data_IF_029566343932
#
_entry.id   IF_029566343932
#
_cell.length_a   1.000
_cell.length_b   1.000
_cell.length_c   1.000
_cell.angle_alpha   90.00
_cell.angle_beta   90.00
_cell.angle_gamma   90.00
#
_symmetry.space_group_name_H-M   'P 1'
#
loop_
_entity.id
_entity.type
_entity.pdbx_description
1 polymer ?
#
# COMPACT_ATOMS: atom_id res chain seq x y z
N UNK A 1 -2.90 9.93 16.25
CA UNK A 1 -1.88 11.11 16.37
C UNK A 1 -0.57 10.46 15.28
N UNK A 2 -0.05 10.95 14.85
CA UNK A 2 1.13 11.41 13.67
C UNK A 2 2.32 11.36 14.99
N UNK A 3 3.90 10.73 14.19
CA UNK A 3 4.85 10.97 14.29
C UNK A 3 5.84 10.37 13.56
N UNK A 4 6.99 10.65 13.65
CA UNK A 4 8.17 9.72 12.88
C UNK A 4 8.99 9.64 13.84
N UNK A 5 9.15 7.96 13.14
CA UNK A 5 10.19 7.43 14.17
C UNK A 5 10.78 6.79 12.88
N UNK A 6 12.74 7.25 13.33
CA UNK A 6 13.11 7.23 12.00
C UNK A 6 13.14 7.67 10.41
N UNK A 7 13.01 7.02 9.45
CA UNK A 7 12.24 7.13 8.44
C UNK A 7 10.94 6.84 7.86
N UNK A 8 10.03 6.54 9.21
CA UNK A 8 9.01 5.59 9.10
C UNK A 8 7.93 6.69 9.76
N UNK A 9 6.53 7.25 8.92
CA UNK A 9 5.74 8.10 9.31
C UNK A 9 4.68 6.99 10.09
N UNK A 10 4.30 7.43 11.39
CA UNK A 10 3.53 6.38 12.20
C UNK A 10 2.12 7.21 12.44
N UNK A 11 1.08 6.56 12.51
CA UNK A 11 -0.03 6.88 12.43
C UNK A 11 -0.95 6.26 13.74
N UNK A 12 -2.20 6.79 14.31
CA UNK A 12 -2.93 6.38 15.04
C UNK A 12 -3.42 5.18 14.44
N UNK A 13 -4.16 4.16 15.61
CA UNK A 13 -4.87 2.81 15.14
C UNK A 13 -6.15 3.25 14.83
N UNK A 14 -6.84 4.69 15.01
CA UNK A 14 -8.17 5.21 15.03
C UNK A 14 -8.28 5.62 13.47
N UNK A 15 -6.81 6.20 13.22
CA UNK A 15 -6.56 6.76 11.66
C UNK A 15 -7.47 5.28 10.76
N UNK A 16 -8.31 5.94 9.94
CA UNK A 16 -8.54 4.73 8.56
C UNK A 16 -8.62 6.06 7.44
N UNK A 17 -8.01 5.59 6.72
CA UNK A 17 -8.22 5.89 5.19
C UNK A 17 -8.49 4.93 4.17
N UNK A 18 -8.81 5.49 3.17
CA UNK A 18 -9.24 4.75 1.72
C UNK A 18 -8.89 5.73 0.40
N UNK A 19 -9.11 4.81 -0.52
CA UNK A 19 -9.37 5.09 -1.97
C UNK A 19 -9.47 4.10 -2.82
N UNK A 20 -10.71 4.71 -3.98
CA UNK A 20 -11.26 3.84 -4.88
C UNK A 20 -10.85 3.75 -6.27
N UNK A 21 -10.66 2.93 -6.77
CA UNK A 21 -10.02 3.17 -8.35
C UNK A 21 -10.99 2.83 -9.30
N UNK A 22 -10.43 2.89 -10.55
CA UNK A 22 -10.62 1.87 -11.67
C UNK A 22 -10.21 0.47 -11.82
N UNK A 23 -10.77 -0.52 -12.92
CA UNK A 23 -9.91 -1.52 -13.11
C UNK A 23 -8.41 -1.67 -13.33
N UNK A 24 -7.86 -0.38 -13.76
CA UNK A 24 -6.87 -0.66 -14.01
C UNK A 24 -5.47 0.16 -12.57
N UNK A 25 -6.89 0.87 -11.48
CA UNK A 25 -5.65 0.64 -10.78
C UNK A 25 -5.67 2.62 -10.46
N UNK A 26 -5.88 2.79 -11.31
CA UNK A 26 -6.37 4.60 -11.04
C UNK A 26 -7.20 5.07 -10.31
N UNK A 27 -7.22 6.30 -9.33
CA UNK A 27 -7.31 6.62 -7.76
C UNK A 27 -8.46 7.33 -9.02
N UNK A 28 -9.45 7.35 -8.23
CA UNK A 28 -10.67 8.43 -8.40
C UNK A 28 -11.06 8.91 -7.43
N UNK A 29 -11.08 8.39 -6.05
CA UNK A 29 -11.44 8.97 -5.12
C UNK A 29 -10.27 8.29 -3.45
N UNK A 30 -10.13 9.90 -3.08
CA UNK A 30 -8.90 9.68 -1.73
C UNK A 30 -10.16 10.21 -0.28
N UNK A 31 -9.76 9.58 0.56
CA UNK A 31 -10.19 10.80 2.07
C UNK A 31 -9.03 11.30 2.53
N UNK A 32 -9.42 12.31 3.59
CA UNK A 32 -7.99 13.53 3.66
C UNK A 32 -7.10 13.01 4.20
N UNK A 33 -7.52 11.61 5.67
CA UNK A 33 -6.48 11.17 5.88
C UNK A 33 -5.31 10.58 4.73
N UNK A 34 -6.11 9.69 3.98
CA UNK A 34 -5.23 9.51 2.66
C UNK A 34 -4.17 10.35 2.60
N UNK A 35 -4.78 11.45 1.91
CA UNK A 35 -3.97 12.90 1.42
C UNK A 35 -2.90 13.31 2.62
N UNK A 36 -3.54 13.68 3.84
CA UNK A 36 -2.82 13.57 4.78
C UNK A 36 -1.16 12.93 5.09
N UNK A 37 -1.26 11.72 4.64
CA UNK A 37 -0.07 10.94 5.22
C UNK A 37 0.45 10.57 3.84
N UNK A 38 -0.35 10.57 2.84
CA UNK A 38 0.92 10.71 1.27
C UNK A 38 1.52 11.83 1.48
N UNK A 39 1.50 13.29 1.84
CA UNK A 39 1.59 14.42 1.54
C UNK A 39 1.30 14.64 0.52
N UNK A 40 0.65 13.94 -0.91
CA UNK A 40 0.11 14.47 -1.65
C UNK A 40 -1.31 14.89 -2.00
N UNK A 41 -1.73 16.57 -3.03
CA UNK A 41 -3.14 16.53 -2.76
C UNK A 41 -4.29 15.48 -3.36
N UNK A 42 -5.31 15.77 -3.34
CA UNK A 42 -6.24 15.39 -3.88
C UNK A 42 -5.96 15.26 -5.18
N UNK A 43 -5.84 16.40 -6.13
CA UNK A 43 -5.58 16.60 -7.47
C UNK A 43 -4.81 16.05 -7.58
N UNK A 44 -3.51 16.14 -7.13
CA UNK A 44 -2.48 15.06 -7.35
C UNK A 44 -2.37 13.50 -7.25
N UNK A 45 -3.04 12.81 -6.55
CA UNK A 45 -3.65 11.68 -6.51
C UNK A 45 -4.81 11.56 -7.30
N UNK A 46 -5.78 11.90 -7.77
CA UNK A 46 -6.81 11.06 -8.71
C UNK A 46 -6.38 11.51 -10.08
N UNK A 47 -6.86 10.67 -10.73
CA UNK A 47 -5.97 10.48 -12.11
C UNK A 47 -4.36 9.67 -12.06
N UNK A 48 -3.98 9.55 -11.10
CA UNK A 48 -2.51 8.84 -10.71
C UNK A 48 -2.83 7.50 -10.79
N UNK A 49 -1.82 6.58 -11.33
CA UNK A 49 -1.73 5.14 -11.09
C UNK A 49 -1.69 4.84 -9.25
N UNK A 50 -1.98 3.96 -8.87
CA UNK A 50 -2.41 3.55 -7.48
C UNK A 50 -1.01 3.77 -6.90
N UNK A 51 0.21 2.92 -7.69
CA UNK A 51 1.92 3.05 -7.44
C UNK A 51 2.65 4.75 -7.69
N UNK A 52 1.87 5.17 -7.19
CA UNK A 52 2.48 6.61 -7.36
C UNK A 52 3.10 6.77 -5.53
N UNK A 53 2.13 6.40 -4.23
CA UNK A 53 2.85 6.22 -3.46
C UNK A 53 3.53 4.69 -3.25
N UNK A 54 4.01 3.31 -3.47
CA UNK A 54 4.32 2.70 -3.84
C UNK A 54 5.89 2.49 -3.52
N UNK A 55 6.27 2.13 -2.42
CA UNK A 55 7.78 1.80 -1.89
C UNK A 55 8.63 0.61 -3.02
N UNK A 56 9.65 1.30 -3.76
CA UNK A 56 10.44 0.43 -4.11
C UNK A 56 11.12 -0.57 -3.71
N UNK A 57 10.88 -0.90 -2.01
CA UNK A 57 11.75 -1.87 -1.52
C UNK A 57 9.84 -3.11 -1.45
N UNK A 58 9.02 -2.82 -1.72
CA UNK A 58 7.87 -3.88 -1.61
C UNK A 58 7.67 -4.40 -2.90
N UNK A 59 7.57 -6.03 -2.69
CA UNK A 59 7.74 -7.12 -3.61
C UNK A 59 6.94 -7.13 -4.50
N UNK A 60 7.15 -7.25 -5.83
CA UNK A 60 6.63 -7.38 -6.91
C UNK A 60 5.47 -8.51 -6.75
N UNK A 61 5.72 -9.82 -5.81
CA UNK A 61 5.70 -10.96 -5.59
C UNK A 61 4.44 -10.35 -5.40
N UNK A 62 4.02 -9.93 -3.59
CA UNK A 62 2.75 -9.22 -3.01
C UNK A 62 1.44 -8.36 -3.57
N UNK A 63 1.60 -7.79 -4.12
CA UNK A 63 0.77 -7.25 -5.61
C UNK A 63 0.64 -8.83 -6.30
N UNK A 64 1.26 -9.25 -7.45
CA UNK A 64 0.87 -10.44 -8.04
C UNK A 64 0.06 -11.16 -6.98
N UNK A 65 0.11 -11.74 -6.08
CA UNK A 65 -1.18 -12.69 -5.05
C UNK A 65 -2.67 -11.58 -4.80
N UNK A 66 -2.13 -10.11 -4.61
CA UNK A 66 -2.99 -9.35 -4.12
C UNK A 66 -4.01 -9.20 -5.91
N UNK A 67 -3.67 -9.31 -7.03
CA UNK A 67 -3.99 -8.89 -7.88
C UNK A 67 -4.81 -10.03 -8.42
N UNK A 68 -3.95 -11.21 -8.23
CA UNK A 68 -4.94 -12.56 -8.81
C UNK A 68 -6.19 -12.85 -7.56
N UNK A 69 -5.96 -12.70 -6.20
CA UNK A 69 -7.27 -13.03 -6.10
C UNK A 69 -8.39 -11.76 -6.37
N UNK A 70 -8.14 -10.73 -6.29
CA UNK A 70 -9.10 -9.87 -7.00
C UNK A 70 -9.55 -9.90 -8.26
N UNK A 71 -8.71 -10.72 -9.01
CA UNK A 71 -9.16 -10.92 -10.60
C UNK A 71 -10.24 -12.23 -10.39
N UNK A 72 -9.72 -13.15 -9.19
CA UNK A 72 -10.84 -13.91 -9.08
C UNK A 72 -12.52 -13.23 -8.17
N UNK A 73 -12.70 -12.23 -8.38
CA UNK A 73 -13.64 -11.86 -7.37
C UNK A 73 -13.47 -11.82 -5.34
N UNK A 74 -12.21 -12.00 -5.68
CA UNK A 74 -12.17 -11.96 -3.80
C UNK A 74 -11.82 -10.70 -3.22
N UNK A 75 -12.29 -10.57 -1.86
CA UNK A 75 -11.08 -9.41 -1.25
C UNK A 75 -10.13 -10.12 -0.95
N UNK A 76 -8.95 -9.11 -0.70
CA UNK A 76 -7.56 -9.47 -0.40
C UNK A 76 -7.21 -8.46 0.59
N UNK A 77 -6.37 -9.02 1.14
CA UNK A 77 -6.03 -8.51 2.79
C UNK A 77 -4.23 -8.32 2.33
N UNK A 78 -3.29 -6.84 2.97
CA UNK A 78 -2.08 -7.08 2.20
C UNK A 78 -1.78 -5.97 3.26
N UNK A 79 0.03 -6.78 3.97
CA UNK A 79 0.74 -5.04 4.62
C UNK A 79 1.63 -4.53 3.26
N UNK A 80 1.55 -3.24 3.10
CA UNK A 80 1.86 -2.46 2.34
C UNK A 80 2.76 -1.39 2.56
N UNK A 81 3.89 -1.32 2.18
CA UNK A 81 4.91 -0.32 2.71
C UNK A 81 5.07 0.83 1.86
N UNK A 82 4.12 1.56 1.76
CA UNK A 82 4.45 2.99 0.69
C UNK A 82 4.96 4.21 1.20
N UNK A 83 5.46 4.92 0.23
CA UNK A 83 6.40 6.39 0.58
C UNK A 83 5.51 7.52 0.33
N UNK A 84 5.56 8.30 1.07
CA UNK A 84 4.97 9.50 0.77
C UNK A 84 5.71 10.17 0.19
N UNK A 85 5.05 11.33 -0.38
CA UNK A 85 5.59 12.57 -1.50
C UNK A 85 7.10 13.38 -0.78
N UNK A 86 6.96 13.38 0.96
CA UNK A 86 8.28 14.43 1.39
C UNK A 86 9.12 12.98 1.74
N UNK A 87 9.15 11.56 1.08
CA UNK A 87 10.37 10.86 1.28
C UNK A 87 10.37 10.16 2.81
N UNK A 88 9.25 10.32 3.68
CA UNK A 88 9.12 9.40 4.80
C UNK A 88 8.29 7.60 4.10
N UNK A 89 8.56 7.06 4.78
CA UNK A 89 7.82 5.76 4.42
C UNK A 89 6.66 5.41 5.46
N UNK A 90 5.45 4.70 5.46
CA UNK A 90 4.66 4.30 6.32
C UNK A 90 3.90 2.96 6.03
N UNK A 91 4.07 1.70 6.95
CA UNK A 91 3.33 1.25 6.77
C UNK A 91 1.79 0.68 7.55
N UNK A 92 1.08 0.17 5.87
CA UNK A 92 -0.60 -0.04 6.22
C UNK A 92 -0.74 -1.53 6.27
N UNK A 93 -1.86 -1.64 6.59
CA UNK A 93 -2.95 -2.98 6.38
C UNK A 93 -3.81 -2.56 5.51
N UNK A 94 -3.48 -2.89 3.93
CA UNK A 94 -4.79 -2.55 3.44
C UNK A 94 -5.73 -3.87 3.05
N UNK A 95 -7.30 -3.42 2.90
CA UNK A 95 -7.90 -4.53 2.95
C UNK A 95 -8.66 -3.73 1.42
N UNK A 96 -8.74 -4.71 0.63
CA UNK A 96 -8.99 -4.49 -1.23
C UNK A 96 -10.34 -5.25 -1.41
N UNK A 97 -11.36 -4.41 -2.21
CA UNK A 97 -12.70 -5.09 -2.21
C UNK A 97 -13.07 -5.18 -3.79
N UNK A 98 -13.03 -5.86 -4.41
CA UNK A 98 -13.64 -5.43 -6.06
C UNK A 98 -15.08 -4.90 -5.98
N UNK A 99 -15.25 -4.11 -7.10
CA UNK A 99 -16.70 -3.27 -6.72
C UNK A 99 -17.06 -3.79 -8.50
N UNK A 100 -17.79 -2.93 -9.05
CA UNK A 100 -18.84 -3.22 -10.46
C UNK A 100 -17.36 -2.49 -11.19
N UNK A 101 -16.82 -1.81 -11.18
CA UNK A 101 -16.25 -1.19 -11.91
C UNK A 101 -14.59 -0.53 -11.11
N UNK A 102 -14.49 -1.15 -10.40
CA UNK A 102 -12.85 -0.96 -9.84
C UNK A 102 -13.01 -1.79 -8.39
N UNK A 103 -12.07 -0.82 -7.67
CA UNK A 103 -11.60 -1.41 -6.63
C UNK A 103 -11.44 -0.51 -5.49
N UNK A 104 -11.79 -1.40 -4.11
CA UNK A 104 -11.94 0.01 -2.67
C UNK A 104 -10.90 -0.53 -1.87
N UNK A 105 -10.50 0.44 -1.83
CA UNK A 105 -9.31 -0.10 -0.41
C UNK A 105 -8.90 0.83 1.11
N UNK A 106 -9.08 0.18 1.62
CA UNK A 106 -9.52 0.26 3.19
C UNK A 106 -8.08 0.11 4.07
N UNK A 107 -7.45 1.46 4.49
CA UNK A 107 -6.10 0.95 5.14
C UNK A 107 -6.04 1.47 6.63
N UNK A 108 -5.11 0.76 6.91
CA UNK A 108 -5.25 1.19 9.17
C UNK A 108 -4.04 0.76 9.59
N UNK A 109 -3.21 1.18 10.36
CA UNK A 109 -2.36 0.93 11.05
C UNK A 109 -1.83 -0.67 11.31
N UNK A 110 -1.12 -1.21 10.89
CA UNK A 110 -0.73 -2.67 11.30
C UNK A 110 -0.68 -2.88 12.85
N UNK A 111 -2.00 -3.43 13.21
CA UNK A 111 -1.49 -3.74 14.92
C UNK A 111 -1.09 -5.12 14.98
N UNK A 112 -1.20 -6.19 14.26
CA UNK A 112 -0.85 -7.41 14.72
C UNK A 112 0.31 -7.74 14.38
N UNK A 113 1.12 -7.31 15.77
CA UNK A 113 2.70 -7.96 15.60
C UNK A 113 3.62 -9.41 15.16
N UNK A 114 2.62 -10.01 15.53
CA UNK A 114 2.90 -11.48 15.12
C UNK A 114 2.66 -11.87 14.19
N UNK A 115 1.86 -11.16 13.51
CA UNK A 115 1.72 -11.11 12.16
C UNK A 115 2.80 -10.15 10.86
N UNK A 116 2.59 -8.99 11.58
CA UNK A 116 3.42 -8.23 10.91
C UNK A 116 5.04 -8.52 10.97
N UNK A 117 5.57 -8.64 12.01
CA UNK A 117 6.82 -8.44 11.67
C UNK A 117 7.60 -9.54 10.92
N UNK A 118 7.01 -10.65 11.09
CA UNK A 118 7.63 -12.08 9.95
C UNK A 118 7.26 -11.54 8.65
N UNK A 119 6.10 -10.84 8.31
CA UNK A 119 5.79 -10.44 6.71
C UNK A 119 7.18 -9.27 6.29
N UNK A 120 7.32 -8.66 7.57
CA UNK A 120 8.31 -7.22 6.85
C UNK A 120 9.69 -8.31 6.74
N UNK A 121 9.98 -9.35 7.06
CA UNK A 121 11.41 -10.07 6.99
C UNK A 121 11.01 -11.26 5.54
N UNK A 122 9.62 -11.63 5.21
CA UNK A 122 9.64 -12.66 4.40
C UNK A 122 9.79 -11.30 3.36
N UNK A 123 9.16 -10.20 2.98
CA UNK A 123 8.70 -9.14 2.19
C UNK A 123 10.50 -8.55 1.55
N UNK A 124 11.16 -8.79 2.74
CA UNK A 124 13.00 -8.38 2.14
C UNK A 124 13.57 -9.58 1.95
N UNK A 125 13.32 -10.85 2.26
CA UNK A 125 14.07 -11.05 1.00
C UNK A 125 13.73 -11.85 -0.04
N UNK A 126 12.28 -11.97 -0.17
CA UNK A 126 11.56 -11.76 -1.88
C UNK A 126 12.18 -10.67 -2.55
N UNK A 127 11.85 -8.93 -1.97
CA UNK A 127 12.65 -8.01 -2.78
C UNK A 127 14.19 -8.31 -2.73
N UNK A 128 14.43 -8.91 -2.31
CA UNK A 128 16.11 -9.29 -2.92
C UNK A 128 16.31 -10.26 -3.67
N UNK A 129 15.66 -11.71 -3.43
CA UNK A 129 15.76 -12.44 -4.65
C UNK A 129 15.13 -11.75 -5.94
N UNK A 130 14.20 -11.13 -6.17
CA UNK A 130 13.41 -10.28 -7.11
C UNK A 130 14.70 -9.54 -7.51
N UNK A 131 15.32 -8.70 -7.17
CA UNK A 131 16.30 -7.95 -7.30
C UNK A 131 17.46 -8.76 -7.93
N UNK A 132 18.20 -10.06 -7.32
CA UNK A 132 19.24 -10.60 -7.64
C UNK A 132 18.65 -11.62 -8.82
N UNK A 133 17.14 -11.56 -9.46
CA UNK A 133 17.00 -12.68 -10.36
C UNK A 133 16.96 -11.33 -11.61
N UNK A 134 16.76 -9.91 -11.46
CA UNK A 134 16.45 -9.18 -12.55
C UNK A 134 17.76 -8.70 -12.91
N UNK A 135 19.16 -8.95 -12.35
CA UNK A 135 20.79 -8.51 -12.68
C UNK A 135 21.08 -10.15 -13.03
N UNK A 136 20.70 -11.31 -12.84
CA UNK A 136 21.15 -12.21 -13.93
C UNK A 136 20.45 -12.50 -15.01
N UNK A 137 19.40 -11.95 -15.69
CA UNK A 137 18.63 -11.22 -16.92
C UNK A 137 18.98 -10.26 -17.61
#
# INVERSE_FOLDING_TARGET
MEYVDGNERRFGAEDLFFSTTDTKGVIRRTNRVFDSLSRYSSEELVGSPHNIIRHDDMPAGAFKLMWDELGQGRSSCVYVLNRAKDGLDYWVFATIAPLADGYLSVRVRPTNHAMFTPVKEIYARVRAAERAYAEEG
#
